data_IF_699092406603
#
_entry.id   IF_699092406603
#
_cell.length_a   1.000
_cell.length_b   1.000
_cell.length_c   1.000
_cell.angle_alpha   90.00
_cell.angle_beta   90.00
_cell.angle_gamma   90.00
#
_symmetry.space_group_name_H-M   'P 1'
#
loop_
_entity.id
_entity.type
_entity.pdbx_description
1 polymer ?
#
# COMPACT_ATOMS: atom_id res chain seq x y z
N UNK A 1 -22.35 -14.88 -7.89
CA UNK A 1 -23.32 -15.98 -7.14
C UNK A 1 -23.48 -16.79 -8.36
N UNK A 2 -22.38 -18.04 -8.68
CA UNK A 2 -22.53 -19.21 -9.40
C UNK A 2 -23.21 -20.19 -8.79
N UNK A 3 -24.64 -20.00 -9.29
CA UNK A 3 -25.65 -21.27 -9.49
C UNK A 3 -24.43 -22.45 -9.95
N UNK A 4 -23.81 -22.97 -9.56
CA UNK A 4 -23.17 -24.00 -10.21
C UNK A 4 -24.32 -24.72 -11.04
N UNK A 5 -24.35 -24.86 -12.49
CA UNK A 5 -25.06 -25.18 -13.11
C UNK A 5 -25.79 -26.91 -12.81
N UNK A 6 -25.08 -27.68 -12.08
CA UNK A 6 -25.40 -28.56 -11.48
C UNK A 6 -26.51 -28.78 -10.42
N UNK A 7 -26.44 -27.14 -9.37
CA UNK A 7 -27.77 -26.78 -8.35
C UNK A 7 -28.77 -25.99 -9.39
N UNK A 8 -28.58 -25.26 -10.50
CA UNK A 8 -30.27 -25.40 -11.42
C UNK A 8 -30.64 -26.76 -11.77
N UNK A 9 -29.84 -27.86 -12.85
CA UNK A 9 -30.80 -28.65 -13.34
C UNK A 9 -31.06 -29.36 -11.93
N UNK A 10 -30.47 -29.52 -10.97
CA UNK A 10 -30.74 -31.01 -10.08
C UNK A 10 -32.17 -29.81 -9.38
N UNK A 11 -32.93 -28.60 -9.15
CA UNK A 11 -33.66 -27.92 -8.85
C UNK A 11 -34.56 -28.20 -10.08
N UNK A 12 -34.45 -27.67 -11.06
CA UNK A 12 -35.49 -28.31 -12.25
C UNK A 12 -36.50 -29.69 -12.41
N UNK A 13 -35.24 -30.74 -11.65
CA UNK A 13 -35.65 -32.62 -12.15
C UNK A 13 -36.48 -32.59 -10.69
N UNK A 14 -35.80 -32.15 -9.55
CA UNK A 14 -36.90 -31.64 -8.36
C UNK A 14 -38.28 -31.26 -8.24
N UNK A 15 -38.45 -30.34 -8.89
CA UNK A 15 -39.62 -29.81 -9.73
C UNK A 15 -40.35 -30.44 -10.09
N UNK A 16 -39.95 -31.08 -11.50
CA UNK A 16 -40.55 -32.09 -12.52
C UNK A 16 -41.16 -32.86 -11.30
N UNK A 17 -40.22 -33.78 -10.78
CA UNK A 17 -40.71 -34.93 -9.94
C UNK A 17 -41.66 -34.70 -9.15
N UNK A 18 -41.77 -33.93 -8.29
CA UNK A 18 -42.42 -33.09 -7.32
C UNK A 18 -43.71 -32.99 -8.50
N UNK A 19 -44.02 -32.43 -9.63
CA UNK A 19 -45.18 -32.46 -10.67
C UNK A 19 -45.42 -33.82 -10.95
N UNK A 20 -44.95 -34.45 -11.01
CA UNK A 20 -45.44 -36.05 -11.20
C UNK A 20 -45.89 -36.81 -10.05
N UNK A 21 -45.30 -36.52 -8.85
CA UNK A 21 -45.76 -36.80 -7.69
C UNK A 21 -47.48 -36.59 -7.12
N UNK A 22 -47.31 -35.10 -7.15
CA UNK A 22 -48.42 -34.48 -6.35
C UNK A 22 -49.54 -33.70 -7.63
N UNK A 23 -49.24 -33.72 -8.53
CA UNK A 23 -50.20 -33.49 -9.75
C UNK A 23 -50.01 -31.19 -9.95
N UNK A 24 -50.83 -30.48 -10.15
CA UNK A 24 -50.98 -29.17 -10.35
C UNK A 24 -51.44 -28.73 -9.38
N UNK A 25 -50.38 -28.60 -8.14
CA UNK A 25 -50.51 -27.86 -7.21
C UNK A 25 -50.04 -26.51 -7.02
N UNK A 26 -50.98 -25.63 -6.88
CA UNK A 26 -50.93 -24.02 -7.29
C UNK A 26 -49.76 -23.78 -6.75
N UNK A 27 -49.19 -24.14 -5.40
CA UNK A 27 -48.25 -23.52 -4.78
C UNK A 27 -46.77 -24.51 -5.33
N UNK A 28 -47.22 -24.93 -6.28
CA UNK A 28 -45.94 -25.71 -6.85
C UNK A 28 -45.68 -25.47 -8.54
N UNK A 29 -46.58 -24.64 -9.21
CA UNK A 29 -47.03 -23.67 -10.24
C UNK A 29 -46.16 -22.49 -10.00
N UNK A 30 -46.10 -21.89 -8.97
CA UNK A 30 -45.37 -20.71 -8.35
C UNK A 30 -43.99 -20.92 -8.44
N UNK A 31 -43.76 -21.85 -7.66
CA UNK A 31 -42.21 -22.57 -7.92
C UNK A 31 -41.85 -22.94 -9.06
N UNK A 32 -42.40 -23.03 -10.13
CA UNK A 32 -41.82 -23.42 -11.61
C UNK A 32 -41.74 -22.72 -12.30
N UNK A 33 -42.75 -21.21 -11.88
CA UNK A 33 -42.64 -20.32 -12.53
C UNK A 33 -41.56 -19.16 -12.01
N UNK A 34 -40.92 -19.46 -11.05
CA UNK A 34 -39.49 -18.80 -10.57
C UNK A 34 -37.70 -19.48 -10.84
N UNK A 35 -37.26 -18.40 -10.19
CA UNK A 35 -35.80 -19.19 -10.44
C UNK A 35 -35.87 -20.18 -9.45
N UNK A 36 -35.78 -21.63 -9.55
CA UNK A 36 -36.01 -22.76 -8.58
C UNK A 36 -34.76 -22.93 -7.30
N UNK A 37 -35.10 -22.81 -6.30
CA UNK A 37 -34.03 -22.41 -4.85
C UNK A 37 -34.37 -23.80 -4.05
N UNK A 38 -33.10 -24.81 -4.35
CA UNK A 38 -33.13 -25.86 -3.61
C UNK A 38 -33.60 -25.75 -2.31
N UNK A 39 -33.29 -24.97 -1.34
CA UNK A 39 -34.00 -24.66 -0.41
C UNK A 39 -35.35 -24.70 -0.02
N UNK A 40 -36.38 -23.80 -0.85
CA UNK A 40 -37.38 -23.48 -1.36
C UNK A 40 -38.23 -25.25 -1.41
N UNK A 41 -37.85 -25.70 -2.45
CA UNK A 41 -38.05 -26.65 -2.87
C UNK A 41 -38.33 -28.16 -1.75
N UNK A 42 -36.91 -27.86 -1.17
CA UNK A 42 -36.75 -29.28 -0.07
C UNK A 42 -37.91 -28.69 0.95
N UNK A 43 -37.82 -27.84 1.18
CA UNK A 43 -38.95 -27.29 2.39
C UNK A 43 -40.25 -27.85 1.87
N UNK A 44 -40.88 -27.34 1.03
CA UNK A 44 -41.90 -27.33 0.21
C UNK A 44 -42.67 -29.28 0.50
N UNK A 45 -41.64 -30.18 -0.07
CA UNK A 45 -41.38 -31.84 -0.45
C UNK A 45 -41.81 -32.09 1.18
N UNK A 46 -40.92 -31.66 2.08
CA UNK A 46 -40.30 -32.00 3.26
C UNK A 46 -42.08 -31.78 4.12
N UNK A 47 -42.67 -30.25 3.43
CA UNK A 47 -44.53 -30.08 4.46
C UNK A 47 -45.13 -31.22 3.29
N UNK A 48 -45.23 -31.51 2.74
CA UNK A 48 -46.05 -32.23 2.16
C UNK A 48 -46.04 -34.16 2.51
N UNK A 49 -44.68 -34.18 2.95
CA UNK A 49 -44.15 -35.95 4.04
C UNK A 49 -44.95 -35.14 4.99
N UNK A 50 -44.90 -34.06 5.90
CA UNK A 50 -45.77 -33.86 6.75
C UNK A 50 -47.21 -33.73 7.11
N UNK A 51 -47.50 -33.51 5.85
CA UNK A 51 -49.07 -33.19 5.69
C UNK A 51 -49.70 -34.97 5.22
N UNK A 52 -48.93 -35.88 5.15
CA UNK A 52 -49.38 -37.28 4.35
C UNK A 52 -49.74 -37.16 2.95
N UNK A 53 -49.55 -38.50 2.42
CA UNK A 53 -49.58 -38.59 0.55
C UNK A 53 -50.34 -39.52 0.41
N UNK A 54 -50.93 -39.26 -0.51
CA UNK A 54 -51.94 -40.56 -0.80
C UNK A 54 -51.53 -41.98 -1.12
N UNK A 55 -50.75 -42.25 -1.44
CA UNK A 55 -49.60 -43.38 -1.86
C UNK A 55 -48.70 -43.42 -0.86
N UNK A 56 -48.64 -45.04 -0.52
CA UNK A 56 -47.66 -45.03 0.40
C UNK A 56 -45.48 -45.09 -0.68
N UNK A 57 -46.16 -45.67 -1.71
CA UNK A 57 -45.10 -45.36 -3.31
C UNK A 57 -44.58 -43.88 -2.99
N UNK A 58 -45.34 -42.63 -3.25
CA UNK A 58 -45.50 -41.54 -3.14
C UNK A 58 -44.80 -41.15 -2.40
N UNK A 59 -45.08 -41.55 -1.08
CA UNK A 59 -44.30 -41.02 0.46
C UNK A 59 -42.90 -41.75 0.49
N UNK A 60 -42.45 -42.62 -0.01
CA UNK A 60 -41.31 -43.13 -0.52
C UNK A 60 -40.33 -42.55 -1.42
N UNK A 61 -41.06 -42.11 -2.74
CA UNK A 61 -39.80 -41.39 -3.70
C UNK A 61 -40.33 -39.67 -2.95
N UNK A 62 -41.22 -38.97 -1.79
CA UNK A 62 -40.94 -37.75 -1.43
C UNK A 62 -39.63 -37.88 -0.65
N UNK A 63 -39.51 -38.95 0.12
CA UNK A 63 -39.03 -38.92 1.31
C UNK A 63 -37.11 -39.20 0.27
N UNK A 64 -37.09 -39.85 -0.61
CA UNK A 64 -35.81 -39.96 -1.29
C UNK A 64 -35.72 -39.08 -2.34
N UNK A 65 -36.48 -38.18 -2.95
CA UNK A 65 -36.45 -36.99 -3.07
C UNK A 65 -35.82 -35.72 -1.92
N UNK A 66 -36.12 -35.45 -0.88
CA UNK A 66 -35.78 -34.59 -0.02
C UNK A 66 -34.30 -34.85 0.47
N UNK A 67 -34.22 -36.39 0.97
CA UNK A 67 -32.94 -36.67 1.34
C UNK A 67 -31.77 -36.43 0.28
N UNK A 68 -32.30 -36.46 -0.89
CA UNK A 68 -31.22 -35.85 -2.34
C UNK A 68 -30.74 -34.26 -2.23
N UNK A 69 -32.17 -33.98 -1.81
CA UNK A 69 -32.42 -32.58 -1.81
C UNK A 69 -31.40 -32.11 -0.95
N UNK A 70 -31.44 -32.49 0.76
CA UNK A 70 -30.36 -32.49 1.39
C UNK A 70 -28.89 -33.20 1.75
N UNK A 71 -28.59 -33.72 0.72
CA UNK A 71 -27.64 -34.39 0.60
C UNK A 71 -26.63 -33.28 -0.84
N UNK A 72 -27.22 -32.71 -2.20
CA UNK A 72 -26.80 -31.91 -2.29
C UNK A 72 -26.61 -30.49 -1.69
N UNK A 73 -27.86 -30.02 -1.08
CA UNK A 73 -27.78 -28.57 -0.13
C UNK A 73 -26.25 -28.90 0.73
N UNK A 74 -26.24 -29.75 1.60
CA UNK A 74 -24.99 -29.90 2.33
C UNK A 74 -23.69 -30.12 1.50
N UNK A 75 -23.32 -30.53 0.37
CA UNK A 75 -22.46 -30.98 -0.68
C UNK A 75 -21.89 -29.28 -0.99
N UNK A 76 -23.07 -28.11 -1.20
CA UNK A 76 -22.86 -27.35 -1.89
C UNK A 76 -22.43 -25.98 -0.19
N UNK A 77 -23.26 -26.44 0.55
CA UNK A 77 -22.96 -25.91 1.64
C UNK A 77 -20.83 -25.86 2.19
N UNK A 78 -21.12 -27.16 2.22
CA UNK A 78 -19.49 -28.03 2.49
C UNK A 78 -18.35 -27.07 1.31
N UNK A 79 -18.60 -27.26 -0.12
CA UNK A 79 -18.39 -26.70 -1.04
C UNK A 79 -17.59 -25.20 -0.54
N UNK A 80 -18.93 -24.43 -0.83
CA UNK A 80 -18.92 -23.02 -0.33
C UNK A 80 -17.68 -22.56 0.85
N UNK A 81 -18.03 -23.44 1.74
CA UNK A 81 -17.18 -23.31 3.11
C UNK A 81 -15.37 -23.52 3.05
N UNK A 82 -15.51 -24.55 2.07
CA UNK A 82 -14.06 -24.92 1.63
C UNK A 82 -13.51 -24.07 0.79
N UNK A 83 -14.21 -23.45 -0.21
CA UNK A 83 -13.61 -22.14 -0.72
C UNK A 83 -13.62 -21.14 -0.03
N UNK A 84 -14.70 -20.47 0.95
CA UNK A 84 -14.24 -19.32 1.70
C UNK A 84 -13.02 -19.89 2.70
N UNK A 85 -12.98 -21.03 3.57
CA UNK A 85 -12.02 -21.27 4.33
C UNK A 85 -10.54 -21.31 3.52
N UNK A 86 -10.49 -21.63 2.38
CA UNK A 86 -9.48 -21.57 1.69
C UNK A 86 -8.78 -19.86 1.29
N UNK A 87 -10.08 -19.22 0.97
CA UNK A 87 -9.83 -17.66 0.75
C UNK A 87 -8.92 -17.20 2.27
N UNK A 88 -9.69 -17.56 3.33
CA UNK A 88 -9.73 -16.70 4.52
C UNK A 88 -7.70 -17.35 5.17
N UNK A 89 -7.18 -18.36 4.56
CA UNK A 89 -5.98 -18.71 4.70
C UNK A 89 -5.16 -18.26 4.26
N UNK A 90 -5.72 -18.35 3.22
CA UNK A 90 -4.58 -17.65 1.90
C UNK A 90 -4.32 -16.11 2.38
N UNK A 91 -5.69 -15.42 2.65
CA UNK A 91 -5.31 -13.93 3.44
C UNK A 91 -4.65 -14.18 4.56
N UNK A 92 -4.67 -14.95 4.67
CA UNK A 92 -3.75 -14.81 6.67
C UNK A 92 -2.31 -15.10 6.34
N UNK A 93 -1.67 -16.14 4.99
CA UNK A 93 -0.39 -16.27 4.71
C UNK A 93 0.04 -15.09 4.61
N UNK A 94 -1.03 -14.11 3.33
CA UNK A 94 -0.17 -13.08 2.62
C UNK A 94 -0.05 -12.16 3.84
N UNK A 95 -0.72 -11.87 4.86
CA UNK A 95 -1.09 -10.86 6.22
C UNK A 95 0.51 -11.30 6.76
N UNK A 96 0.84 -12.49 6.81
CA UNK A 96 1.60 -12.91 8.39
C UNK A 96 3.21 -12.72 7.23
N UNK A 97 2.94 -13.00 5.88
CA UNK A 97 4.58 -12.97 5.01
C UNK A 97 5.22 -10.69 5.05
N UNK A 98 3.69 -10.05 5.03
CA UNK A 98 3.60 -9.17 5.08
C UNK A 98 4.21 -8.50 6.54
N UNK A 99 3.67 -8.98 7.69
CA UNK A 99 4.60 -8.69 8.92
C UNK A 99 5.51 -8.82 9.06
N UNK A 100 6.31 -9.53 8.25
CA UNK A 100 8.06 -10.62 8.84
C UNK A 100 8.70 -9.20 8.09
N UNK A 101 8.03 -8.49 6.66
CA UNK A 101 8.68 -7.55 6.07
C UNK A 101 9.73 -8.40 5.10
N UNK A 102 8.92 -9.21 4.66
CA UNK A 102 9.30 -10.05 3.34
C UNK A 102 9.73 -8.96 1.71
N UNK A 103 11.25 -9.35 1.66
CA UNK A 103 11.15 -7.96 0.22
C UNK A 103 10.40 -9.26 -0.76
N UNK A 104 9.23 -10.15 -0.44
CA UNK A 104 9.37 -11.24 -1.84
C UNK A 104 7.45 -11.05 -1.53
N UNK A 105 7.39 -9.97 -1.60
CA UNK A 105 5.95 -9.53 -1.04
C UNK A 105 4.66 -9.55 -2.57
N UNK A 106 5.57 -9.18 -3.62
CA UNK A 106 5.20 -9.22 -4.89
C UNK A 106 4.76 -10.54 -5.39
N UNK A 107 5.83 -11.20 -5.23
CA UNK A 107 6.12 -12.77 -5.40
C UNK A 107 4.53 -13.60 -4.19
N UNK A 108 4.75 -13.36 -3.64
CA UNK A 108 3.69 -14.45 -2.61
C UNK A 108 2.47 -13.94 -2.59
N UNK A 109 2.15 -12.53 -3.14
CA UNK A 109 0.96 -12.53 -3.29
C UNK A 109 0.31 -12.67 -4.19
N UNK A 110 1.09 -12.73 -5.86
CA UNK A 110 0.86 -13.03 -7.15
C UNK A 110 0.58 -14.72 -6.97
N UNK A 111 1.51 -15.51 -6.17
CA UNK A 111 1.28 -17.26 -5.90
C UNK A 111 0.32 -17.62 -5.38
N UNK A 112 -0.12 -16.45 -3.97
CA UNK A 112 -1.41 -17.04 -3.55
C UNK A 112 -2.87 -16.50 -4.44
N UNK A 113 -2.85 -15.86 -4.54
CA UNK A 113 -3.88 -15.48 -5.88
C UNK A 113 -4.24 -16.70 -6.84
N UNK A 114 -3.19 -17.34 -7.63
CA UNK A 114 -3.02 -18.08 -8.60
C UNK A 114 -3.14 -19.50 -7.67
N UNK A 115 -2.82 -20.01 -6.91
CA UNK A 115 -3.00 -21.44 -6.10
C UNK A 115 -4.06 -21.65 -5.12
N UNK A 116 -3.99 -20.45 -4.39
CA UNK A 116 -5.26 -20.77 -3.31
C UNK A 116 -6.71 -20.03 -3.39
N UNK A 117 -6.33 -19.03 -4.28
CA UNK A 117 -7.79 -18.14 -4.99
C UNK A 117 -8.48 -18.19 -6.32
N UNK A 118 -6.95 -19.26 -7.00
CA UNK A 118 -7.88 -20.14 -8.19
C UNK A 118 -7.83 -18.92 -9.37
N UNK A 119 -7.47 -17.62 -9.30
CA UNK A 119 -7.08 -16.89 -10.60
C UNK A 119 -6.28 -17.15 -11.46
N UNK A 120 -6.53 -17.12 -12.86
CA UNK A 120 -5.65 -17.52 -13.69
C UNK A 120 -4.28 -17.00 -14.03
N UNK A 121 -4.05 -16.23 -13.90
CA UNK A 121 -2.92 -15.36 -13.85
C UNK A 121 -2.96 -14.43 -12.49
N UNK A 122 -2.03 -13.82 -11.77
CA UNK A 122 -1.66 -12.62 -11.17
C UNK A 122 -0.88 -11.73 -11.60
N UNK A 123 -0.81 -11.19 -11.64
CA UNK A 123 0.77 -9.82 -11.47
C UNK A 123 0.71 -8.45 -10.76
N UNK A 124 1.85 -8.51 -10.14
CA UNK A 124 2.26 -7.51 -9.78
C UNK A 124 3.09 -6.66 -10.31
N UNK A 125 2.71 -4.99 -10.08
CA UNK A 125 3.51 -4.03 -11.08
C UNK A 125 3.72 -2.99 -10.00
N UNK A 126 4.73 -2.19 -10.07
CA UNK A 126 5.28 -0.83 -9.21
C UNK A 126 5.23 0.13 -10.41
N UNK A 127 4.28 1.08 -10.19
CA UNK A 127 3.94 2.55 -10.71
C UNK A 127 5.58 3.24 -10.15
N UNK A 128 5.80 4.24 -11.32
CA UNK A 128 6.58 5.10 -10.92
C UNK A 128 6.65 6.09 -11.77
N UNK A 129 5.57 7.43 -11.42
CA UNK A 129 5.63 8.52 -12.41
C UNK A 129 4.58 8.17 -13.25
N UNK A 130 4.70 8.27 -15.03
CA UNK A 130 4.31 7.42 -15.78
C UNK A 130 4.27 6.76 -16.16
N UNK A 131 5.10 5.78 -16.13
CA UNK A 131 5.34 4.81 -16.20
C UNK A 131 4.79 3.43 -14.88
N UNK A 132 5.05 2.27 -15.57
CA UNK A 132 4.38 0.89 -14.35
C UNK A 132 5.39 -0.14 -14.89
N UNK A 133 5.77 -0.90 -13.93
CA UNK A 133 6.59 -2.35 -14.31
C UNK A 133 6.34 -3.64 -13.64
N UNK A 134 6.11 -4.22 -14.70
CA UNK A 134 5.69 -5.86 -13.72
C UNK A 134 7.26 -6.28 -13.20
N UNK A 135 6.62 -6.26 -11.73
CA UNK A 135 8.27 -7.10 -10.85
C UNK A 135 7.37 -8.35 -10.45
N UNK A 136 6.59 -9.02 -10.68
CA UNK A 136 6.18 -10.67 -10.17
C UNK A 136 4.68 -10.75 -10.99
N UNK A 137 4.95 -12.01 -11.55
CA UNK A 137 3.93 -13.22 -12.38
C UNK A 137 3.31 -14.48 -11.56
N UNK A 138 2.44 -15.02 -11.44
CA UNK A 138 2.26 -16.25 -11.43
C UNK A 138 1.04 -16.94 -12.26
N UNK A 139 1.07 -18.08 -12.36
CA UNK A 139 0.17 -18.29 -13.24
C UNK A 139 -0.25 -19.68 -12.59
N UNK A 140 -1.99 -20.20 -12.28
CA UNK A 140 -2.37 -20.78 -11.78
C UNK A 140 -1.53 -23.03 -12.60
N UNK A 141 -1.27 -23.55 -11.56
CA UNK A 141 -0.93 -24.30 -12.10
C UNK A 141 -1.62 -25.44 -12.91
N UNK A 142 -2.83 -25.60 -12.75
CA UNK A 142 -3.81 -26.10 -12.98
C UNK A 142 -4.30 -25.86 -15.03
N UNK A 143 -3.76 -24.77 -14.94
CA UNK A 143 -3.64 -24.31 -16.21
C UNK A 143 -3.06 -24.95 -17.11
N UNK A 144 -2.97 -25.33 -18.28
CA UNK A 144 -2.92 -26.18 -19.67
C UNK A 144 -2.75 -24.69 -20.32
N UNK A 145 -1.55 -24.56 -20.50
CA UNK A 145 -0.83 -23.39 -21.82
C UNK A 145 0.38 -23.40 -21.91
N UNK A 146 1.12 -22.63 -22.99
CA UNK A 146 2.66 -22.21 -22.09
C UNK A 146 2.66 -20.81 -22.09
N UNK A 147 2.93 -20.21 -20.96
CA UNK A 147 2.85 -19.10 -20.29
C UNK A 147 4.28 -18.67 -20.00
N UNK A 148 4.76 -19.04 -20.76
CA UNK A 148 6.49 -19.15 -20.35
C UNK A 148 6.76 -17.52 -21.03
N UNK A 149 5.98 -17.44 -22.71
CA UNK A 149 6.35 -16.46 -23.13
C UNK A 149 5.65 -15.25 -22.65
N UNK A 150 4.82 -15.39 -21.78
CA UNK A 150 4.15 -14.58 -20.97
C UNK A 150 5.37 -13.45 -19.98
N UNK A 151 5.69 -14.20 -19.70
CA UNK A 151 6.54 -14.59 -18.36
C UNK A 151 7.72 -13.34 -19.03
N UNK A 152 8.37 -14.23 -19.45
CA UNK A 152 9.46 -13.68 -21.15
C UNK A 152 9.22 -12.37 -21.24
N UNK A 153 8.04 -12.03 -21.48
CA UNK A 153 7.90 -10.90 -23.01
C UNK A 153 7.76 -9.44 -21.91
N UNK A 154 7.34 -10.02 -20.41
CA UNK A 154 6.80 -8.83 -19.69
C UNK A 154 8.24 -8.51 -18.82
N UNK A 155 9.23 -9.45 -18.15
CA UNK A 155 10.30 -9.53 -17.25
C UNK A 155 11.29 -8.01 -17.69
N UNK A 156 11.49 -7.33 -16.90
CA UNK A 156 12.27 -6.17 -16.61
C UNK A 156 11.65 -5.21 -17.83
N UNK A 157 10.05 -5.19 -18.16
CA UNK A 157 9.77 -3.90 -19.24
C UNK A 157 9.23 -2.92 -18.29
N UNK A 158 9.29 -1.42 -18.68
CA UNK A 158 8.60 -0.61 -18.05
C UNK A 158 7.83 0.07 -19.18
N UNK A 159 6.58 -0.20 -19.10
CA UNK A 159 5.18 0.31 -19.79
C UNK A 159 4.68 1.72 -19.38
N UNK A 160 4.03 2.67 -20.84
CA UNK A 160 3.80 4.00 -20.01
C UNK A 160 2.51 3.45 -19.91
N UNK A 161 2.25 4.30 -19.01
CA UNK A 161 0.57 4.40 -18.60
C UNK A 161 -0.04 5.58 -19.79
N UNK A 162 0.39 6.14 -20.60
CA UNK A 162 -0.10 6.43 -21.85
C UNK A 162 -0.61 5.30 -23.00
N UNK A 163 0.18 4.39 -22.85
CA UNK A 163 -0.26 2.90 -23.64
C UNK A 163 -1.54 2.36 -23.55
N UNK A 164 -2.01 2.34 -21.95
CA UNK A 164 -2.12 2.02 -21.01
C UNK A 164 -3.61 2.64 -20.21
N UNK A 165 -4.47 3.13 -21.26
CA UNK A 165 -5.76 3.99 -20.52
C UNK A 165 -6.36 3.98 -19.32
N UNK A 166 -6.73 2.36 -18.73
CA UNK A 166 -7.79 1.45 -18.36
C UNK A 166 -6.41 2.05 -16.89
N UNK A 167 -5.40 1.42 -17.21
CA UNK A 167 -4.52 1.47 -15.33
C UNK A 167 -3.78 2.56 -15.84
N UNK A 168 -3.58 3.99 -16.79
CA UNK A 168 -3.43 5.21 -16.47
C UNK A 168 -4.74 5.99 -15.46
N UNK A 169 -5.97 5.20 -15.84
CA UNK A 169 -7.62 6.28 -14.99
C UNK A 169 -7.42 5.15 -13.72
N UNK A 170 -6.68 4.18 -13.41
CA UNK A 170 -7.19 3.16 -11.85
C UNK A 170 -6.24 4.34 -11.09
N UNK A 171 -4.51 4.47 -12.00
CA UNK A 171 -3.20 5.27 -11.26
C UNK A 171 -3.90 6.62 -10.67
N UNK A 172 -4.57 7.20 -11.22
CA UNK A 172 -4.99 8.80 -11.27
C UNK A 172 -6.57 8.88 -10.31
N UNK A 173 -7.51 8.04 -10.21
CA UNK A 173 -8.43 7.99 -9.68
C UNK A 173 -8.31 6.83 -8.39
N UNK A 174 -7.42 6.28 -8.73
CA UNK A 174 -7.02 5.16 -7.73
C UNK A 174 -8.12 3.99 -7.06
N UNK A 175 -8.99 4.22 -7.79
CA UNK A 175 -10.30 3.11 -8.10
C UNK A 175 -9.81 1.70 -9.10
N UNK A 176 -10.25 0.74 -8.70
CA UNK A 176 -10.15 -0.36 -8.91
C UNK A 176 -11.13 -0.77 -10.09
N UNK A 177 -11.07 -1.73 -11.51
CA UNK A 177 -11.81 -1.45 -12.31
C UNK A 177 -12.14 -3.43 -12.75
N UNK A 178 -12.90 -3.57 -13.16
CA UNK A 178 -13.27 -4.78 -13.93
C UNK A 178 -13.75 -5.03 -14.79
N UNK A 179 -13.55 -5.81 -16.18
CA UNK A 179 -13.68 -6.14 -17.40
C UNK A 179 -13.80 -7.48 -18.03
N UNK A 180 -15.27 -7.52 -18.23
CA UNK A 180 -15.86 -8.91 -18.96
C UNK A 180 -14.75 -9.11 -20.21
N UNK A 181 -14.76 -10.45 -20.77
CA UNK A 181 -14.47 -10.82 -22.55
C UNK A 181 -14.13 -9.99 -23.23
N UNK A 182 -15.35 -9.37 -23.29
CA UNK A 182 -15.75 -8.27 -24.41
C UNK A 182 -15.50 -7.07 -24.84
N UNK A 183 -14.52 -6.59 -23.22
CA UNK A 183 -14.62 -5.20 -23.13
C UNK A 183 -12.87 -5.62 -22.46
N UNK A 184 -12.43 -6.65 -22.56
CA UNK A 184 -10.94 -6.81 -22.09
C UNK A 184 -10.05 -6.26 -22.90
N UNK A 185 -10.56 -6.66 -24.80
CA UNK A 185 -9.36 -5.87 -25.60
C UNK A 185 -9.51 -4.12 -25.97
N UNK A 186 -10.60 -3.65 -25.26
CA UNK A 186 -10.73 -2.43 -25.58
C UNK A 186 -9.82 -1.46 -24.44
N UNK A 187 -9.46 -0.59 -24.71
CA UNK A 187 -7.98 0.28 -23.84
C UNK A 187 -7.77 -0.63 -22.83
N UNK A 188 -7.41 -1.56 -22.75
CA UNK A 188 -6.22 -2.44 -21.74
C UNK A 188 -4.68 -2.49 -22.50
N UNK A 189 -4.06 -3.04 -21.48
CA UNK A 189 -2.17 -2.95 -22.48
C UNK A 189 -2.30 -4.01 -23.18
N UNK A 190 -2.58 -4.44 -24.81
CA UNK A 190 -2.85 -5.44 -25.08
C UNK A 190 -1.87 -6.10 -25.04
N UNK A 191 -0.58 -6.42 -25.05
CA UNK A 191 0.40 -7.53 -25.41
C UNK A 191 0.51 -8.52 -24.17
N UNK A 192 -0.36 -8.15 -22.93
CA UNK A 192 -0.62 -8.96 -21.36
C UNK A 192 -2.20 -9.36 -22.40
N UNK A 193 -3.11 -8.58 -22.79
CA UNK A 193 -3.92 -9.57 -23.48
C UNK A 193 -4.45 -10.40 -23.78
N UNK A 194 -3.57 -10.35 -25.06
CA UNK A 194 -3.33 -10.77 -26.04
C UNK A 194 -2.86 -12.44 -25.86
N UNK A 195 -1.74 -12.61 -24.77
CA UNK A 195 -0.75 -13.78 -24.77
C UNK A 195 -2.22 -14.69 -23.41
N UNK A 196 -2.59 -13.79 -22.87
CA UNK A 196 -3.67 -14.98 -21.68
C UNK A 196 -5.28 -15.14 -21.71
N UNK A 197 -5.61 -14.49 -23.07
CA UNK A 197 -7.12 -14.43 -23.72
C UNK A 197 -8.34 -14.37 -22.52
N UNK A 198 -8.07 -13.83 -21.60
CA UNK A 198 -8.93 -14.05 -20.00
C UNK A 198 -10.66 -13.49 -20.52
N UNK A 199 -11.26 -14.74 -19.80
CA UNK A 199 -12.81 -14.60 -19.93
C UNK A 199 -13.02 -13.15 -18.97
N UNK A 200 -11.86 -12.80 -18.24
CA UNK A 200 -12.64 -11.59 -17.36
C UNK A 200 -11.24 -10.90 -16.66
N UNK A 201 -10.43 -10.12 -16.74
CA UNK A 201 -10.03 -8.72 -16.12
C UNK A 201 -10.15 -7.76 -15.07
N UNK A 202 -9.45 -8.12 -13.91
CA UNK A 202 -9.48 -7.09 -12.82
C UNK A 202 -7.82 -6.35 -12.30
N UNK A 203 -8.18 -4.85 -12.48
CA UNK A 203 -7.03 -4.04 -11.60
C UNK A 203 -7.55 -3.53 -10.76
N UNK A 204 -6.02 -4.07 -9.60
CA UNK A 204 -6.51 -2.58 -8.42
C UNK A 204 -5.11 -2.03 -7.89
N UNK A 205 -5.87 -0.66 -7.47
CA UNK A 205 -4.58 -0.07 -7.22
C UNK A 205 -3.79 -0.22 -5.51
N UNK A 206 -2.40 -0.14 -5.27
CA UNK A 206 -2.18 -0.41 -4.60
C UNK A 206 -1.93 0.92 -3.86
N UNK A 207 -2.33 1.84 -2.83
CA UNK A 207 -2.72 3.37 -2.76
C UNK A 207 -1.79 3.27 -1.54
N UNK A 208 -0.42 4.30 -1.48
CA UNK A 208 0.11 4.62 -0.03
C UNK A 208 0.18 6.05 -0.03
N UNK A 209 -0.10 7.03 0.98
CA UNK A 209 0.09 8.11 1.04
C UNK A 209 -0.72 9.13 -0.09
N UNK A 210 -1.98 8.24 -0.18
CA UNK A 210 -2.80 8.39 -1.61
C UNK A 210 -2.23 8.84 -2.76
N UNK A 211 -1.40 8.23 -3.10
CA UNK A 211 -0.47 7.66 -4.16
C UNK A 211 -0.29 6.24 -4.45
N UNK A 212 -1.30 6.11 -5.93
CA UNK A 212 -0.99 4.38 -6.35
C UNK A 212 0.47 4.06 -6.71
N UNK A 213 0.96 3.35 -6.02
CA UNK A 213 2.41 3.06 -6.07
C UNK A 213 2.42 1.88 -6.76
N UNK A 214 1.85 0.83 -6.54
CA UNK A 214 1.66 -0.28 -7.42
C UNK A 214 0.27 -0.60 -7.60
N UNK A 215 0.10 -1.80 -8.47
CA UNK A 215 -0.95 -2.30 -8.35
C UNK A 215 -1.07 -3.57 -8.98
N UNK A 216 -1.92 -4.41 -8.84
CA UNK A 216 -2.19 -5.85 -8.80
C UNK A 216 -3.01 -6.33 -10.10
N UNK A 217 -2.77 -6.97 -10.95
CA UNK A 217 -3.64 -7.60 -11.89
C UNK A 217 -4.06 -8.71 -11.70
N UNK A 218 -5.29 -9.51 -11.83
CA UNK A 218 -5.76 -11.09 -11.77
C UNK A 218 -6.67 -11.37 -13.47
N UNK A 219 -6.97 -12.61 -13.96
CA UNK A 219 -7.41 -12.75 -14.62
C UNK A 219 -8.30 -14.14 -14.32
N UNK A 220 -9.26 -14.01 -15.21
CA UNK A 220 -10.19 -15.65 -15.25
C UNK A 220 -10.10 -16.05 -16.43
N UNK A 221 -10.09 -17.58 -17.15
CA UNK A 221 -10.49 -18.00 -18.40
C UNK A 221 -11.53 -18.69 -18.29
N UNK A 222 -11.79 -19.17 -17.40
CA UNK A 222 -13.26 -20.01 -17.96
C UNK A 222 -14.52 -19.29 -16.74
N UNK A 223 -14.31 -18.27 -15.95
CA UNK A 223 -15.32 -17.91 -15.09
C UNK A 223 -15.43 -16.37 -15.36
N UNK A 224 -16.98 -16.10 -15.31
CA UNK A 224 -16.95 -14.71 -14.85
C UNK A 224 -16.63 -13.76 -13.71
N UNK A 225 -15.98 -12.50 -13.69
CA UNK A 225 -15.88 -11.85 -12.52
C UNK A 225 -16.58 -11.58 -11.67
N UNK A 226 -16.36 -11.67 -10.20
CA UNK A 226 -17.67 -11.05 -9.37
C UNK A 226 -17.07 -9.71 -9.30
N UNK A 227 -18.13 -8.99 -7.99
CA UNK A 227 -17.74 -7.70 -7.23
C UNK A 227 -17.09 -8.78 -6.17
N UNK A 228 -17.17 -9.34 -5.60
CA UNK A 228 -16.35 -10.08 -4.75
C UNK A 228 -15.31 -9.89 -5.13
N UNK A 229 -14.50 -10.85 -6.09
CA UNK A 229 -13.49 -10.87 -6.53
C UNK A 229 -12.53 -9.80 -6.34
N UNK A 230 -13.30 -8.53 -6.95
CA UNK A 230 -12.93 -7.02 -6.90
C UNK A 230 -12.69 -6.88 -5.30
N UNK A 231 -13.45 -7.13 -4.22
CA UNK A 231 -13.53 -6.63 -2.96
C UNK A 231 -12.40 -7.58 -2.28
N UNK A 232 -12.27 -8.98 -2.56
CA UNK A 232 -11.28 -9.83 -2.09
C UNK A 232 -9.31 -9.52 -2.64
N UNK A 233 -9.30 -9.01 -4.30
CA UNK A 233 -7.78 -8.83 -4.14
C UNK A 233 -7.96 -7.13 -3.44
N UNK A 234 -8.81 -6.41 -3.28
CA UNK A 234 -8.98 -4.99 -2.96
C UNK A 234 -8.02 -4.95 -1.44
N UNK A 235 -8.41 -5.91 -0.81
CA UNK A 235 -8.04 -6.27 0.85
C UNK A 235 -6.92 -6.15 0.73
N UNK A 236 -6.35 -7.31 0.16
CA UNK A 236 -5.24 -7.89 -0.54
C UNK A 236 -4.16 -6.42 -0.60
N UNK A 237 -4.67 -5.48 -1.77
CA UNK A 237 -3.93 -4.56 -1.63
C UNK A 237 -3.53 -3.55 -1.23
N UNK A 238 -5.24 -3.45 -0.19
CA UNK A 238 -4.70 -2.68 0.98
C UNK A 238 -3.65 -2.94 2.11
N UNK A 239 -3.53 -4.42 2.47
CA UNK A 239 -2.81 -5.29 3.24
C UNK A 239 -1.15 -4.89 3.01
N UNK A 240 -1.10 -4.77 1.14
CA UNK A 240 0.09 -4.41 0.68
C UNK A 240 0.54 -3.05 0.96
N UNK A 241 -0.56 -1.77 0.97
CA UNK A 241 -0.40 -0.79 0.93
C UNK A 241 -0.01 -0.43 2.64
N UNK A 242 -0.76 -1.03 3.53
CA UNK A 242 -0.32 -1.03 5.02
C UNK A 242 1.44 -1.51 5.27
N UNK A 243 1.36 -2.86 4.90
CA UNK A 243 3.00 -3.54 5.08
C UNK A 243 4.20 -2.12 4.34
N UNK A 244 3.72 -1.79 3.01
CA UNK A 244 4.75 -0.65 2.51
C UNK A 244 4.78 0.48 3.81
N UNK A 245 3.50 1.12 4.22
CA UNK A 245 3.72 2.26 4.97
C UNK A 245 4.37 1.79 6.25
N UNK A 246 4.14 0.84 6.78
CA UNK A 246 4.73 0.29 8.51
C UNK A 246 6.44 0.69 7.87
N UNK A 247 6.37 -0.62 6.52
CA UNK A 247 8.28 -0.71 6.25
C UNK A 247 9.26 0.89 5.95
N UNK A 248 8.35 1.94 5.76
CA UNK A 248 9.15 3.34 5.12
C UNK A 248 8.51 4.24 6.52
N UNK A 249 8.07 3.97 7.36
CA UNK A 249 7.83 4.32 8.93
C UNK A 249 9.07 3.50 9.28
N UNK A 250 9.73 2.15 9.27
CA UNK A 250 10.56 1.58 10.40
C UNK A 250 11.93 2.51 9.89
N UNK A 251 11.97 2.49 8.53
CA UNK A 251 13.18 3.17 7.49
C UNK A 251 13.09 4.59 8.13
N UNK A 252 12.08 5.32 8.35
CA UNK A 252 12.33 7.47 9.15
C UNK A 252 12.92 6.83 10.58
N UNK A 253 12.32 6.15 11.07
CA UNK A 253 13.08 6.32 12.74
C UNK A 253 14.47 5.59 12.50
N UNK A 254 14.81 4.62 12.03
CA UNK A 254 16.15 4.20 12.17
C UNK A 254 17.09 4.99 10.98
N UNK A 255 16.56 5.47 9.95
CA UNK A 255 17.45 7.01 9.66
C UNK A 255 17.50 8.21 10.59
N UNK A 256 16.54 8.30 11.24
CA UNK A 256 16.25 9.47 12.49
C UNK A 256 17.41 9.10 13.54
N UNK A 257 17.25 7.85 14.16
CA UNK A 257 17.92 7.61 15.10
C UNK A 257 19.58 7.09 15.17
N UNK A 258 20.07 7.09 13.32
CA UNK A 258 21.07 7.29 13.30
C UNK A 258 21.93 8.61 13.02
N UNK A 259 20.45 9.43 12.35
CA UNK A 259 21.26 11.05 12.36
C UNK A 259 20.95 11.47 14.13
N UNK A 260 20.28 11.15 14.93
CA UNK A 260 20.37 11.49 16.50
C UNK A 260 22.18 11.16 17.12
N UNK A 261 22.08 9.66 17.10
CA UNK A 261 23.75 9.27 17.55
C UNK A 261 24.85 9.49 17.06
N UNK A 262 24.44 10.13 15.52
CA UNK A 262 25.88 11.29 15.02
C UNK A 262 26.10 12.38 15.73
N UNK A 263 25.08 13.13 15.72
CA UNK A 263 24.97 14.34 16.31
C UNK A 263 25.43 14.29 18.10
N UNK A 264 24.75 13.03 18.76
CA UNK A 264 25.61 12.81 19.98
C UNK A 264 27.01 12.24 20.10
N UNK A 265 27.54 11.90 19.29
CA UNK A 265 28.98 11.36 18.96
C UNK A 265 29.51 13.10 18.51
N UNK A 266 28.71 13.40 17.69
CA UNK A 266 29.91 14.82 17.56
C UNK A 266 30.08 15.78 18.26
N UNK A 267 28.54 16.04 19.17
CA UNK A 267 28.91 16.91 20.70
C UNK A 267 29.80 16.10 21.69
N UNK A 268 29.62 15.05 21.98
CA UNK A 268 30.40 14.08 22.81
C UNK A 268 32.44 14.61 22.11
N UNK A 269 32.62 14.21 20.97
CA UNK A 269 33.80 14.69 20.68
C UNK A 269 34.14 16.43 20.95
N UNK A 270 33.37 17.03 21.02
CA UNK A 270 33.64 18.63 20.81
C UNK A 270 34.05 18.77 22.20
N UNK A 271 33.13 18.14 22.96
CA UNK A 271 33.19 18.25 24.64
C UNK A 271 34.43 17.89 25.22
N UNK A 272 34.98 16.79 24.38
CA UNK A 272 36.25 16.23 25.18
C UNK A 272 37.71 16.70 24.45
N UNK A 273 37.64 17.19 23.53
CA UNK A 273 38.53 19.03 23.04
C UNK A 273 38.63 20.00 23.92
N UNK A 274 37.12 20.12 24.30
CA UNK A 274 37.53 21.43 25.44
C UNK A 274 37.90 20.88 26.78
N UNK A 275 37.72 19.71 26.76
CA UNK A 275 38.44 19.05 28.04
C UNK A 275 39.77 18.26 28.13
N UNK A 276 40.09 18.90 26.87
CA UNK A 276 41.53 18.51 27.01
C UNK A 276 42.57 19.97 27.67
N UNK A 277 43.25 19.43 28.40
CA UNK A 277 44.30 20.89 28.82
C UNK A 277 45.08 21.38 27.94
N UNK A 278 44.84 22.86 28.01
CA UNK A 278 46.29 23.32 27.40
C UNK A 278 47.36 22.72 27.77
N UNK A 279 47.69 21.90 26.99
CA UNK A 279 49.50 21.62 26.86
C UNK A 279 50.45 22.96 27.05
N UNK A 280 51.00 24.25 27.71
CA UNK A 280 51.14 25.09 27.33
C UNK A 280 52.82 24.82 27.18
N UNK A 281 53.24 25.34 25.96
CA UNK A 281 54.49 25.03 25.35
C UNK A 281 54.97 25.57 26.06
N UNK A 282 56.15 25.11 26.67
CA UNK A 282 57.58 25.26 27.37
C UNK A 282 58.30 26.20 26.16
N UNK A 283 58.24 27.55 27.49
CA UNK A 283 58.88 28.49 26.88
C UNK A 283 60.40 28.44 26.59
N UNK A 284 60.99 27.99 25.61
CA UNK A 284 62.39 28.16 24.89
C UNK A 284 62.33 29.67 24.75
N UNK A 285 63.22 30.09 25.57
CA UNK A 285 63.72 31.69 25.61
C UNK A 285 64.75 31.89 24.30
N UNK A 286 63.46 32.53 23.68
CA UNK A 286 64.11 33.44 22.41
C UNK A 286 65.21 34.85 22.87
N UNK A 287 66.08 34.63 22.67
CA UNK A 287 66.97 36.41 22.72
C UNK A 287 66.25 37.05 21.95
N UNK A 288 66.12 38.31 22.14
CA UNK A 288 65.90 39.77 21.88
C UNK A 288 67.07 40.86 21.79
N UNK A 289 67.48 41.35 20.57
CA UNK A 289 67.93 42.79 20.85
C UNK A 289 67.58 43.89 20.80
N UNK A 290 68.05 44.67 21.47
CA UNK A 290 67.67 45.59 22.37
C UNK A 290 67.43 47.02 21.39
N UNK A 291 65.85 47.75 22.25
CA UNK A 291 65.87 48.92 22.17
C UNK A 291 65.87 50.07 21.56
N UNK A 292 65.14 51.08 21.33
CA UNK A 292 64.72 52.62 21.19
C UNK A 292 63.79 52.89 20.37
N UNK A 293 62.96 53.79 20.30
CA UNK A 293 62.71 54.45 21.73
C UNK A 293 61.17 56.00 21.06
N UNK A 294 60.47 55.13 22.07
CA UNK A 294 59.29 55.95 21.97
C UNK A 294 58.36 56.78 20.72
N UNK A 295 56.92 56.71 20.72
CA UNK A 295 56.13 57.30 21.79
C UNK A 295 54.85 57.17 21.59
N UNK A 296 54.10 57.02 22.10
CA UNK A 296 52.43 57.40 22.09
C UNK A 296 51.26 56.87 20.71
N UNK A 297 50.68 56.22 20.89
CA UNK A 297 49.04 56.51 21.53
C UNK A 297 48.15 55.39 21.43
N UNK A 298 47.50 55.48 21.96
CA UNK A 298 46.11 54.36 23.07
C UNK A 298 45.49 54.01 21.87
N UNK A 299 45.05 52.57 21.57
CA UNK A 299 44.02 52.59 22.18
C UNK A 299 44.16 51.00 21.95
N UNK A 300 42.94 50.57 22.48
CA UNK A 300 42.90 48.50 23.49
C UNK A 300 41.77 48.10 22.25
N UNK A 301 42.41 47.10 21.72
CA UNK A 301 41.15 46.67 20.53
C UNK A 301 41.19 45.00 21.42
N UNK A 302 39.62 45.62 22.10
CA UNK A 302 39.11 44.06 23.07
C UNK A 302 38.38 43.29 21.53
N UNK A 303 38.37 42.23 21.89
CA UNK A 303 37.36 41.39 21.03
C UNK A 303 35.98 42.03 20.52
N UNK A 304 36.03 42.23 18.80
CA UNK A 304 34.45 43.08 18.47
C UNK A 304 33.55 41.67 18.65
N UNK A 305 32.69 42.08 18.87
CA UNK A 305 31.38 41.27 19.43
C UNK A 305 30.73 41.76 17.74
N UNK A 306 30.34 40.79 17.03
CA UNK A 306 29.65 41.08 15.49
C UNK A 306 27.96 41.40 16.09
N UNK A 307 28.25 43.05 16.00
CA UNK A 307 26.40 43.62 16.15
C UNK A 307 25.77 43.31 15.28
N UNK A 308 24.46 42.80 15.70
CA UNK A 308 23.33 42.26 15.07
C UNK A 308 22.79 43.14 14.38
N UNK A 309 23.40 43.89 13.66
CA UNK A 309 22.83 45.03 12.79
C UNK A 309 23.00 45.07 11.21
N UNK A 310 23.45 43.83 10.98
CA UNK A 310 23.81 43.44 9.25
C UNK A 310 22.79 42.38 8.35
N UNK A 311 21.41 42.06 9.29
CA UNK A 311 20.48 41.56 9.02
C UNK A 311 19.26 42.70 8.77
N UNK A 312 18.41 42.12 7.24
CA UNK A 312 17.39 42.82 6.49
C UNK A 312 16.20 42.14 7.22
N UNK A 313 14.86 43.12 7.52
CA UNK A 313 13.97 42.93 8.04
C UNK A 313 13.63 41.86 7.94
N UNK A 314 13.41 41.44 7.30
CA UNK A 314 13.25 39.66 6.69
C UNK A 314 14.15 38.59 7.29
N UNK A 315 15.11 38.93 7.20
CA UNK A 315 15.92 37.97 7.88
C UNK A 315 16.53 37.99 9.27
N UNK A 316 16.09 38.70 10.04
CA UNK A 316 15.49 38.43 11.42
C UNK A 316 14.46 38.40 11.53
N UNK A 317 12.90 38.13 11.10
CA UNK A 317 11.99 37.41 11.33
C UNK A 317 12.41 35.66 10.91
N UNK A 318 13.28 35.67 10.04
CA UNK A 318 13.72 34.21 9.67
C UNK A 318 14.37 33.68 11.00
N UNK A 319 15.23 34.53 11.54
CA UNK A 319 16.06 34.14 12.54
C UNK A 319 15.50 33.80 13.72
N UNK A 320 14.47 34.68 14.35
CA UNK A 320 13.76 34.44 15.21
C UNK A 320 12.83 33.23 15.30
N UNK A 321 12.33 33.12 14.26
CA UNK A 321 11.67 31.38 13.92
C UNK A 321 12.45 30.60 14.25
N UNK A 322 13.98 30.74 13.41
CA UNK A 322 15.28 29.39 13.15
C UNK A 322 15.46 29.24 15.57
N UNK A 323 15.41 30.30 15.57
CA UNK A 323 15.76 30.28 16.73
C UNK A 323 14.77 29.42 17.86
N UNK A 324 13.67 29.40 17.91
CA UNK A 324 12.46 28.43 18.57
C UNK A 324 12.60 27.08 17.85
N UNK A 325 12.97 26.82 16.83
CA UNK A 325 13.18 25.47 16.17
C UNK A 325 12.25 25.13 15.20
N UNK A 326 11.77 26.25 15.02
CA UNK A 326 10.79 25.93 13.63
C UNK A 326 11.50 25.31 12.21
N UNK A 327 10.92 24.53 11.95
CA UNK A 327 11.23 23.73 10.02
C UNK A 327 11.27 25.26 9.22
N UNK A 328 12.28 24.64 8.13
CA UNK A 328 11.67 25.63 6.98
C UNK A 328 10.29 25.69 6.63
N UNK A 329 9.46 24.82 6.26
CA UNK A 329 8.28 24.51 6.32
C UNK A 329 7.28 24.67 6.71
N UNK A 330 7.95 25.22 8.41
CA UNK A 330 6.35 25.92 9.52
C UNK A 330 6.57 27.63 9.27
N UNK A 331 8.22 27.75 8.75
CA UNK A 331 8.54 29.11 8.93
C UNK A 331 7.87 29.69 7.25
N UNK A 332 7.72 29.10 6.39
CA UNK A 332 7.48 29.27 5.07
C UNK A 332 5.89 29.60 5.17
N UNK A 333 5.37 28.56 5.71
CA UNK A 333 3.72 28.64 6.30
C UNK A 333 3.33 30.19 6.86
N UNK A 334 4.40 30.39 8.10
CA UNK A 334 4.27 31.61 9.20
C UNK A 334 4.04 32.55 8.33
N UNK A 335 5.12 32.90 7.23
CA UNK A 335 5.90 33.69 6.89
C UNK A 335 5.22 34.09 5.04
N UNK A 336 4.26 33.32 4.61
CA UNK A 336 3.26 33.02 3.55
C UNK A 336 4.35 33.45 2.41
N UNK A 337 5.37 32.02 2.51
CA UNK A 337 6.79 32.25 1.10
C UNK A 337 6.82 30.89 0.93
N UNK A 338 7.62 30.73 0.05
CA UNK A 338 7.96 29.46 -0.52
C UNK A 338 9.28 28.65 -0.10
N UNK A 339 9.20 27.17 0.60
CA UNK A 339 10.62 26.54 1.07
C UNK A 339 11.58 27.37 0.62
N UNK A 340 11.62 27.12 -0.94
CA UNK A 340 12.96 27.62 -1.74
C UNK A 340 13.67 29.21 -0.70
N UNK A 341 12.22 29.88 -0.69
CA UNK A 341 12.49 31.65 -0.70
C UNK A 341 13.17 31.40 1.06
N UNK A 342 12.86 30.43 1.52
CA UNK A 342 13.09 30.24 3.15
C UNK A 342 14.41 29.80 3.03
N UNK A 343 14.76 28.86 2.66
CA UNK A 343 16.50 28.17 2.30
C UNK A 343 17.37 29.12 1.90
N UNK A 344 16.74 29.82 1.33
CA UNK A 344 18.05 31.37 0.49
C UNK A 344 17.87 32.20 1.74
N UNK A 345 17.70 32.42 2.81
CA UNK A 345 16.99 33.43 3.85
C UNK A 345 18.03 32.97 4.90
N UNK A 346 17.71 31.30 4.76
CA UNK A 346 18.76 30.30 6.03
C UNK A 346 20.35 30.71 5.72
N UNK A 347 20.64 30.64 4.39
CA UNK A 347 22.02 30.96 4.09
C UNK A 347 22.51 32.03 3.68
N UNK A 348 21.87 33.09 3.46
CA UNK A 348 22.26 34.27 4.19
C UNK A 348 22.54 34.72 5.68
N UNK A 349 21.68 34.22 6.45
CA UNK A 349 21.47 34.04 7.87
C UNK A 349 23.07 34.05 7.82
N UNK A 350 23.22 32.28 7.82
CA UNK A 350 24.32 31.66 8.10
C UNK A 350 25.92 32.58 7.54
N UNK A 351 25.56 33.15 6.36
CA UNK A 351 26.98 34.13 6.03
C UNK A 351 26.98 34.82 6.82
N UNK A 352 25.84 35.97 7.16
CA UNK A 352 26.18 37.20 7.22
C UNK A 352 26.48 37.02 9.25
N UNK A 353 26.45 35.84 9.50
CA UNK A 353 26.23 35.50 11.04
C UNK A 353 27.90 34.82 11.36
N UNK A 354 28.41 34.12 10.19
CA UNK A 354 29.47 33.09 10.14
C UNK A 354 29.38 31.90 10.72
N UNK A 355 28.25 31.22 11.10
CA UNK A 355 27.60 30.32 11.45
C UNK A 355 27.28 29.48 10.38
N UNK A 356 27.48 27.95 10.47
CA UNK A 356 27.23 27.00 9.75
C UNK A 356 26.32 25.61 9.60
N UNK A 357 25.82 25.99 10.95
CA UNK A 357 24.68 25.42 11.29
C UNK A 357 23.20 25.79 11.72
N UNK A 358 22.22 25.42 12.34
CA UNK A 358 21.16 25.98 13.01
C UNK A 358 21.38 25.65 14.40
N UNK A 359 22.06 24.46 14.89
CA UNK A 359 22.50 24.71 16.28
C UNK A 359 22.75 26.14 17.09
N UNK A 360 24.53 26.30 15.91
CA UNK A 360 25.05 27.52 16.09
C UNK A 360 24.23 28.74 16.10
N UNK A 361 23.27 28.94 15.38
CA UNK A 361 22.09 30.02 15.60
C UNK A 361 21.38 29.89 16.63
N UNK A 362 20.72 29.05 17.07
CA UNK A 362 20.21 28.82 18.23
C UNK A 362 21.09 29.51 19.94
N UNK A 363 22.43 28.86 19.72
CA UNK A 363 23.25 29.34 20.68
C UNK A 363 23.62 30.45 20.63
N UNK A 364 24.00 31.31 19.75
CA UNK A 364 23.99 32.45 19.45
C UNK A 364 22.94 33.65 19.71
N UNK A 365 21.84 33.03 19.61
CA UNK A 365 20.56 34.13 20.24
C UNK A 365 20.24 33.62 21.27
N UNK A 366 20.76 32.69 22.18
CA UNK A 366 20.39 32.14 23.63
C UNK A 366 21.70 33.22 24.31
N UNK A 367 23.00 33.21 24.27
CA UNK A 367 23.94 33.84 24.25
C UNK A 367 23.50 35.64 24.33
N UNK A 368 22.71 36.02 23.54
CA UNK A 368 22.37 37.43 22.92
C UNK A 368 21.52 37.77 24.14
N UNK A 369 20.42 36.83 24.76
CA UNK A 369 19.80 37.07 25.60
C UNK A 369 20.00 37.03 26.94
N UNK A 370 21.27 36.65 27.16
CA UNK A 370 21.59 36.74 28.64
C UNK A 370 22.53 37.65 28.86
N UNK A 371 23.05 38.34 27.70
CA UNK A 371 24.18 39.91 27.61
C UNK A 371 22.57 40.72 27.20
N UNK A 372 21.62 40.83 27.05
CA UNK A 372 20.82 42.04 27.10
C UNK A 372 19.81 42.27 28.57
N UNK A 373 20.37 41.68 29.59
CA UNK A 373 19.21 41.75 30.97
C UNK A 373 19.91 41.85 32.11
N UNK A 374 20.74 42.51 31.89
CA UNK A 374 21.94 42.85 33.05
C UNK A 374 21.26 44.81 33.43
#
# INVERSE_FOLDING_TARGET
>A
MVISTSSFELAEQAVAELQELLGSEPNLIRLADGEPDLTVIRAFAARKLREGVASPEHTLRLAELVTRLDAASRDDIARRLRVHSAQFEALQRVVRALDTGSDRIAELVTQELCTSLGYGKAMFSVVRGSTWSPVALAVNPELTGDFHELATAIDGREISLRDAPREAELVRRRRPYAVDAADTYRHTYRPLIDLSRPAGYIAVPIVVDARAVAMIHVDRQSDSLSDTDVHIVGVLAGACASSKERADLRRQIHTRNEQVDAEIQRLTQALRHLEQPLTMPELATFDLPHAGAQSGEDTSQAPVVPRAHTLTAREREVLTLMATGATNAAISRRLCISDGTVKSHVQRIFKKLGVSTRAEVAALCANAKTVSGG
#
